data_IF_214869883542
#
_entry.id   IF_214869883542
#
_cell.length_a   1.000
_cell.length_b   1.000
_cell.length_c   1.000
_cell.angle_alpha   90.00
_cell.angle_beta   90.00
_cell.angle_gamma   90.00
#
_symmetry.space_group_name_H-M   'P 1'
#
loop_
_entity.id
_entity.type
_entity.pdbx_description
1 polymer ?
#
# COMPACT_ATOMS: atom_id res chain seq x y z
N UNK A 1 18.83 38.01 -48.15
CA UNK A 1 18.68 37.98 -46.88
C UNK A 1 18.22 38.18 -45.26
N UNK A 2 17.51 37.58 -45.22
CA UNK A 2 16.09 37.74 -44.06
C UNK A 2 16.03 36.49 -43.14
N UNK A 3 17.22 36.75 -41.86
CA UNK A 3 17.12 35.57 -40.83
C UNK A 3 15.51 35.33 -40.38
N UNK A 4 15.17 34.38 -40.46
CA UNK A 4 14.00 34.08 -39.44
C UNK A 4 14.07 33.00 -38.37
N UNK A 5 14.67 34.17 -37.50
CA UNK A 5 15.06 33.53 -35.69
C UNK A 5 13.76 32.73 -35.70
N UNK A 6 13.71 31.45 -35.26
CA UNK A 6 12.65 30.86 -35.24
C UNK A 6 13.20 30.91 -33.57
N UNK A 7 12.75 31.83 -32.58
CA UNK A 7 12.61 31.33 -31.13
C UNK A 7 12.28 30.23 -30.99
N UNK A 8 12.44 29.30 -30.70
CA UNK A 8 12.30 27.96 -29.75
C UNK A 8 11.77 28.75 -28.48
N UNK A 9 10.70 29.24 -28.14
CA UNK A 9 9.90 28.94 -26.94
C UNK A 9 10.27 27.82 -25.87
N UNK A 10 11.57 28.21 -25.16
CA UNK A 10 11.94 27.74 -23.94
C UNK A 10 10.53 26.77 -23.31
N UNK A 11 10.57 25.67 -22.95
CA UNK A 11 9.00 25.23 -22.28
C UNK A 11 9.42 25.92 -20.71
N UNK A 12 8.55 26.50 -20.23
CA UNK A 12 8.89 27.12 -19.06
C UNK A 12 8.83 25.90 -18.22
N UNK A 13 10.14 26.38 -17.35
CA UNK A 13 10.40 25.37 -16.47
C UNK A 13 9.48 25.46 -15.28
N UNK A 14 8.53 24.54 -14.90
CA UNK A 14 7.93 24.65 -13.56
C UNK A 14 8.52 24.83 -12.36
N UNK A 15 8.08 25.40 -11.13
CA UNK A 15 9.19 25.87 -10.41
C UNK A 15 7.91 24.84 -8.95
N UNK A 16 9.07 25.13 -7.83
CA UNK A 16 8.23 24.25 -7.08
C UNK A 16 7.41 25.09 -5.79
N UNK A 17 6.36 25.19 -5.45
CA UNK A 17 5.81 25.55 -4.73
C UNK A 17 6.56 25.74 -3.23
N UNK A 18 6.93 24.46 -2.74
CA UNK A 18 7.10 24.54 -1.45
C UNK A 18 8.43 25.41 -1.42
N UNK A 19 9.15 24.79 -2.04
CA UNK A 19 10.35 25.68 -2.65
C UNK A 19 10.31 26.75 -2.59
N UNK A 20 9.58 27.48 -3.23
CA UNK A 20 9.18 29.23 -3.53
C UNK A 20 8.73 29.46 -2.39
N UNK A 21 7.97 29.01 -1.18
CA UNK A 21 6.95 29.07 -0.33
C UNK A 21 8.35 29.14 1.21
N UNK A 22 9.12 27.92 1.51
CA UNK A 22 10.39 27.95 1.93
C UNK A 22 11.48 29.02 1.60
N UNK A 23 11.85 29.97 0.33
CA UNK A 23 12.43 31.00 0.40
C UNK A 23 12.24 31.88 1.40
N UNK A 24 10.66 31.76 0.71
CA UNK A 24 9.98 33.62 1.80
C UNK A 24 10.17 32.85 3.01
N UNK A 25 9.68 31.79 3.64
CA UNK A 25 9.65 31.77 5.03
C UNK A 25 10.40 30.27 4.95
N UNK A 26 11.31 30.62 5.91
CA UNK A 26 12.25 28.85 6.07
C UNK A 26 12.04 28.53 6.65
N UNK A 27 11.69 28.72 7.96
CA UNK A 27 10.61 27.90 8.83
C UNK A 27 9.38 27.50 8.93
N UNK A 28 8.62 27.81 7.57
CA UNK A 28 7.46 26.99 7.53
C UNK A 28 7.19 25.50 8.18
N UNK A 29 5.76 25.53 8.82
CA UNK A 29 5.36 24.13 8.74
C UNK A 29 4.83 23.46 7.35
N UNK A 30 4.61 22.35 7.75
CA UNK A 30 3.87 21.97 6.37
C UNK A 30 2.33 22.34 6.07
N UNK A 31 1.64 22.70 7.48
CA UNK A 31 0.24 22.87 7.95
C UNK A 31 0.63 24.32 6.66
N UNK A 32 1.56 25.47 7.60
CA UNK A 32 1.79 26.66 7.06
C UNK A 32 1.71 26.70 5.38
N UNK A 33 2.49 25.47 4.71
CA UNK A 33 2.48 25.32 3.04
C UNK A 33 1.24 25.06 2.66
N UNK A 34 0.34 24.01 3.26
CA UNK A 34 -1.34 23.77 2.72
C UNK A 34 -1.72 25.05 2.68
N UNK A 35 -2.12 25.12 3.93
CA UNK A 35 -2.64 26.86 3.85
C UNK A 35 -2.08 27.81 3.18
N UNK A 36 -1.21 28.26 2.49
CA UNK A 36 -0.67 29.36 1.87
C UNK A 36 -1.44 28.67 0.19
N UNK A 37 -1.13 27.35 0.14
CA UNK A 37 -1.32 26.45 -1.08
C UNK A 37 -2.94 26.93 -1.58
N UNK A 38 -3.82 26.32 -0.14
CA UNK A 38 -5.09 26.84 -0.22
C UNK A 38 -5.91 27.87 -0.65
N UNK A 39 -5.30 29.17 -0.04
CA UNK A 39 -6.00 30.28 -0.11
C UNK A 39 -5.35 31.07 -1.45
N UNK A 40 -3.94 30.61 -2.06
CA UNK A 40 -3.75 30.78 -3.16
C UNK A 40 -5.03 30.10 -4.46
N UNK A 41 -5.40 28.79 -4.54
CA UNK A 41 -6.58 28.26 -4.96
C UNK A 41 -7.79 29.00 -5.17
N UNK A 42 -8.11 29.10 -3.96
CA UNK A 42 -9.54 29.90 -3.96
C UNK A 42 -9.51 31.41 -4.56
N UNK A 43 -8.19 31.98 -4.18
CA UNK A 43 -7.94 33.45 -5.27
C UNK A 43 -8.31 33.12 -6.77
N UNK A 44 -7.88 31.74 -7.32
CA UNK A 44 -8.60 31.89 -8.58
C UNK A 44 -9.58 31.33 -8.74
N UNK A 45 -10.20 30.90 -8.18
CA UNK A 45 -11.52 30.19 -8.51
C UNK A 45 -12.62 31.42 -8.23
N UNK A 46 -12.10 32.80 -7.30
CA UNK A 46 -12.48 34.00 -7.12
C UNK A 46 -12.15 34.77 -8.57
N UNK A 47 -11.41 35.11 -8.86
CA UNK A 47 -10.89 35.35 -10.43
C UNK A 47 -11.52 34.60 -11.30
N UNK A 48 -11.86 33.24 -11.54
CA UNK A 48 -12.50 32.51 -12.49
C UNK A 48 -14.06 32.79 -12.52
N UNK A 49 -14.14 33.63 -11.28
CA UNK A 49 -15.93 33.68 -11.84
C UNK A 49 -16.23 35.26 -11.28
N UNK A 50 -15.24 35.77 -11.58
CA UNK A 50 -15.35 37.37 -11.97
C UNK A 50 -15.28 37.77 -13.62
N UNK A 51 -14.35 36.89 -14.18
CA UNK A 51 -14.10 36.76 -15.59
C UNK A 51 -15.33 37.04 -16.49
N UNK A 52 -15.75 37.52 -17.13
CA UNK A 52 -16.65 37.39 -17.93
C UNK A 52 -16.00 36.94 -19.53
N UNK A 53 -16.10 35.63 -19.79
CA UNK A 53 -15.96 34.79 -20.83
C UNK A 53 -15.47 33.61 -21.06
N UNK A 54 -16.93 33.02 -20.97
CA UNK A 54 -16.82 31.24 -21.27
C UNK A 54 -15.11 30.22 -21.11
N UNK A 55 -15.04 29.77 -20.39
CA UNK A 55 -14.16 28.54 -20.39
C UNK A 55 -14.86 27.69 -19.23
N UNK A 56 -15.22 26.60 -19.27
CA UNK A 56 -15.79 25.60 -18.88
C UNK A 56 -15.38 25.16 -17.69
N UNK A 57 -15.86 24.41 -16.59
CA UNK A 57 -15.33 24.83 -15.50
C UNK A 57 -14.44 23.73 -14.84
N UNK A 58 -13.69 22.75 -15.93
CA UNK A 58 -12.92 21.38 -15.79
C UNK A 58 -10.97 22.66 -16.29
N UNK A 59 -11.53 23.50 -16.25
CA UNK A 59 -9.87 24.42 -16.84
C UNK A 59 -9.29 25.16 -15.74
N UNK A 60 -9.99 25.27 -14.42
CA UNK A 60 -9.14 26.32 -13.35
C UNK A 60 -8.23 25.59 -12.57
N UNK A 61 -8.49 24.06 -12.47
CA UNK A 61 -7.72 23.64 -11.39
C UNK A 61 -6.32 22.93 -12.55
N UNK A 62 -6.61 23.82 -14.15
CA UNK A 62 -5.12 23.60 -14.77
C UNK A 62 -4.44 24.94 -14.69
N UNK A 63 -4.76 25.98 -14.19
CA UNK A 63 -3.88 26.92 -14.23
C UNK A 63 -3.16 27.69 -13.99
N UNK A 64 -3.34 26.48 -12.73
CA UNK A 64 -1.64 27.09 -11.43
C UNK A 64 -1.40 25.60 -11.65
N UNK A 65 -1.62 24.51 -12.09
CA UNK A 65 -1.13 23.25 -12.44
C UNK A 65 0.08 23.94 -13.34
N UNK A 66 -0.34 24.48 -14.41
CA UNK A 66 0.90 24.83 -15.67
C UNK A 66 1.69 25.55 -14.92
N UNK A 67 1.82 26.06 -13.81
CA UNK A 67 3.55 27.01 -13.50
C UNK A 67 3.96 25.92 -12.22
N UNK A 68 3.09 25.37 -11.32
CA UNK A 68 4.19 24.27 -10.63
C UNK A 68 4.54 22.96 -11.07
N UNK A 69 5.21 21.85 -10.34
CA UNK A 69 5.52 20.71 -10.61
C UNK A 69 4.24 19.98 -10.07
N UNK A 70 3.68 19.57 -11.35
CA UNK A 70 2.42 18.55 -11.42
C UNK A 70 2.10 17.47 -10.21
N UNK A 71 3.01 16.71 -9.42
CA UNK A 71 3.42 15.63 -8.93
C UNK A 71 3.28 16.94 -7.44
N UNK A 72 4.06 17.55 -6.98
CA UNK A 72 3.65 18.59 -6.15
C UNK A 72 2.22 18.98 -5.66
N UNK A 73 1.81 19.69 -6.75
CA UNK A 73 0.46 20.25 -6.26
C UNK A 73 -0.67 19.06 -6.59
N UNK A 74 -0.52 17.57 -7.12
CA UNK A 74 -1.37 16.08 -7.10
C UNK A 74 -1.03 15.91 -5.21
N UNK A 75 -0.22 15.79 -4.48
CA UNK A 75 0.21 15.65 -3.30
C UNK A 75 -0.41 16.41 -2.12
N UNK A 76 0.06 17.85 -2.69
CA UNK A 76 -1.05 18.92 -1.70
C UNK A 76 -2.39 18.67 -1.55
N UNK A 77 -2.72 18.65 -3.05
CA UNK A 77 -4.41 18.80 -3.42
C UNK A 77 -4.45 17.41 -2.60
N UNK A 78 -4.02 16.20 -2.81
CA UNK A 78 -4.09 14.55 -1.66
C UNK A 78 -4.33 15.14 -0.23
N UNK A 79 -3.62 15.74 0.12
CA UNK A 79 -3.10 16.43 1.71
C UNK A 79 -4.16 17.33 2.24
N UNK A 80 -4.73 18.17 1.58
CA UNK A 80 -5.79 19.08 1.39
C UNK A 80 -6.93 18.24 1.78
N UNK A 81 -7.26 17.89 0.91
CA UNK A 81 -8.63 16.57 1.00
C UNK A 81 -8.43 15.99 2.17
N UNK A 82 -7.37 15.00 2.61
CA UNK A 82 -7.14 14.27 3.81
C UNK A 82 -7.68 15.35 4.72
N UNK A 83 -7.33 16.65 4.97
CA UNK A 83 -7.08 17.23 6.34
C UNK A 83 -8.90 17.72 6.14
N UNK A 84 -9.60 17.57 5.15
CA UNK A 84 -11.06 18.01 5.78
C UNK A 84 -12.13 16.85 5.69
N UNK A 85 -11.07 15.56 6.13
CA UNK A 85 -11.90 14.28 6.73
C UNK A 85 -11.72 14.27 8.42
N UNK A 86 -13.16 13.83 8.64
CA UNK A 86 -13.19 14.00 10.05
C UNK A 86 -12.46 13.14 10.76
N UNK A 87 -11.30 13.56 11.35
CA UNK A 87 -10.15 12.67 11.94
C UNK A 87 -8.52 12.77 10.89
N UNK A 88 -8.72 13.55 10.41
CA UNK A 88 -7.55 13.76 9.28
C UNK A 88 -6.92 14.55 9.94
N UNK A 89 -6.99 15.92 10.37
CA UNK A 89 -6.60 16.71 11.17
C UNK A 89 -5.05 16.50 12.01
N UNK A 90 -5.69 15.14 12.79
CA UNK A 90 -4.71 14.74 14.01
C UNK A 90 -3.77 13.79 12.85
N UNK A 91 -3.86 13.20 11.84
CA UNK A 91 -2.91 12.46 10.99
C UNK A 91 -2.14 13.59 10.25
N UNK A 92 -2.51 14.64 10.68
CA UNK A 92 -1.33 16.07 9.75
C UNK A 92 -0.52 16.93 10.34
N UNK A 93 -0.93 16.46 12.04
CA UNK A 93 -0.48 16.95 12.76
C UNK A 93 1.19 17.29 12.79
N UNK A 94 1.17 15.72 13.03
CA UNK A 94 3.23 14.86 12.42
C UNK A 94 3.27 14.88 11.37
N UNK A 95 2.75 15.53 9.96
CA UNK A 95 3.34 15.64 9.08
C UNK A 95 3.95 16.72 8.59
N UNK A 96 4.94 16.49 8.15
CA UNK A 96 6.00 17.78 8.50
C UNK A 96 6.67 17.99 7.02
N UNK A 97 7.57 19.35 6.52
CA UNK A 97 7.55 19.15 5.03
C UNK A 97 8.92 18.31 5.24
N UNK A 98 9.58 17.88 5.69
CA UNK A 98 10.84 16.73 5.33
C UNK A 98 9.92 15.41 5.34
N UNK A 99 8.66 15.25 6.14
CA UNK A 99 8.29 13.74 5.57
C UNK A 99 7.65 13.55 4.25
N UNK A 100 6.77 15.54 3.65
CA UNK A 100 6.54 15.55 2.03
C UNK A 100 7.83 15.23 1.55
N UNK A 101 9.02 15.94 1.88
CA UNK A 101 10.37 16.01 0.79
C UNK A 101 10.68 14.34 0.68
N UNK A 102 10.25 13.44 1.95
CA UNK A 102 10.59 12.14 1.83
C UNK A 102 9.54 11.50 0.90
N UNK A 103 8.57 11.69 0.76
CA UNK A 103 7.51 11.13 0.12
C UNK A 103 7.49 11.90 -1.50
N UNK A 104 8.41 12.71 -2.10
CA UNK A 104 9.05 13.21 -2.84
C UNK A 104 10.43 12.78 -3.29
N UNK A 105 10.95 12.01 -2.89
CA UNK A 105 12.74 12.12 -2.80
C UNK A 105 13.29 13.44 -3.19
N UNK A 106 12.58 14.53 -2.66
CA UNK A 106 13.29 15.79 -2.72
C UNK A 106 14.40 15.98 -1.94
N UNK A 107 16.02 15.52 -2.29
CA UNK A 107 16.84 16.49 -1.57
C UNK A 107 16.87 17.62 -1.81
N UNK A 108 16.49 18.85 -2.72
CA UNK A 108 16.67 20.21 -2.18
C UNK A 108 15.71 20.83 -1.04
N UNK A 109 14.20 19.90 -0.57
CA UNK A 109 13.46 20.07 -0.09
C UNK A 109 13.82 19.88 1.68
N UNK A 110 14.57 18.79 1.29
CA UNK A 110 15.67 17.53 2.86
C UNK A 110 16.28 19.23 3.29
N UNK A 111 17.51 19.49 2.48
CA UNK A 111 17.89 20.84 2.37
C UNK A 111 17.18 21.88 3.37
N UNK A 112 16.74 22.54 2.66
CA UNK A 112 15.72 23.69 3.33
C UNK A 112 14.93 23.05 4.56
N UNK A 113 14.86 21.58 4.77
CA UNK A 113 14.30 21.28 6.50
C UNK A 113 15.44 21.36 7.69
N UNK A 114 16.78 21.57 7.33
CA UNK A 114 17.76 21.78 8.08
C UNK A 114 17.57 22.65 8.68
N UNK A 115 17.35 24.15 7.98
CA UNK A 115 17.03 25.20 9.00
C UNK A 115 15.77 24.82 9.73
N UNK A 116 15.57 24.02 10.41
CA UNK A 116 14.50 23.78 11.43
C UNK A 116 13.03 24.08 11.33
N UNK A 117 12.18 23.18 11.44
CA UNK A 117 10.59 22.90 10.98
C UNK A 117 10.08 23.69 12.21
N UNK A 118 9.21 24.76 12.42
CA UNK A 118 8.40 24.96 13.41
C UNK A 118 7.08 24.03 13.51
N UNK A 119 7.11 23.57 14.73
CA UNK A 119 5.71 22.53 14.94
C UNK A 119 5.05 23.35 16.05
N UNK A 120 3.89 23.25 16.29
CA UNK A 120 2.97 23.13 17.64
C UNK A 120 3.56 22.72 18.71
N UNK A 121 3.71 22.95 20.02
CA UNK A 121 4.02 22.29 20.78
C UNK A 121 3.43 21.33 21.88
N UNK A 122 4.22 19.92 21.57
CA UNK A 122 3.37 18.93 22.20
C UNK A 122 2.86 17.92 21.30
N UNK A 123 3.23 18.10 19.76
CA UNK A 123 2.76 17.36 18.87
C UNK A 123 4.45 16.11 19.09
N UNK A 124 5.24 16.54 19.71
CA UNK A 124 6.73 15.78 20.02
C UNK A 124 6.50 14.85 20.99
N UNK A 125 6.24 13.89 21.02
CA UNK A 125 6.76 12.47 22.23
C UNK A 125 8.01 12.34 23.02
N UNK A 126 7.68 13.87 23.22
CA UNK A 126 8.81 14.01 24.89
C UNK A 126 8.78 14.48 26.08
N UNK A 127 8.39 13.58 26.94
CA UNK A 127 8.03 13.87 29.02
C UNK A 127 9.63 14.71 29.05
N UNK A 128 8.99 16.35 28.36
CA UNK A 128 10.08 17.55 29.64
C UNK A 128 8.50 18.43 29.74
N UNK A 129 8.65 18.78 30.94
CA UNK A 129 7.75 19.79 31.82
C UNK A 129 7.96 20.84 31.48
N UNK A 130 7.36 22.03 30.43
CA UNK A 130 8.30 23.26 30.06
C UNK A 130 6.99 24.20 29.67
N UNK A 131 7.13 25.62 30.69
CA UNK A 131 6.38 26.33 30.75
C UNK A 131 5.85 27.40 29.81
N UNK A 132 5.13 28.67 30.10
CA UNK A 132 4.21 29.36 28.79
C UNK A 132 4.88 30.10 28.25
N UNK A 133 5.11 30.33 27.02
CA UNK A 133 5.19 31.56 26.76
C UNK A 133 5.00 31.38 24.63
N UNK A 134 5.45 30.41 23.83
CA UNK A 134 5.43 29.93 23.08
C UNK A 134 4.28 29.25 22.40
N UNK A 135 3.73 29.49 21.56
CA UNK A 135 2.86 28.77 20.48
C UNK A 135 3.31 27.25 19.48
N UNK A 136 4.58 27.76 18.79
CA UNK A 136 5.41 27.09 18.09
C UNK A 136 7.09 26.99 19.02
N UNK A 137 7.34 25.89 18.29
CA UNK A 137 9.05 25.46 18.44
C UNK A 137 9.31 25.00 17.27
N UNK A 138 10.45 25.60 16.99
CA UNK A 138 11.75 24.96 15.70
C UNK A 138 12.33 24.04 16.09
N UNK A 139 12.07 22.64 15.75
CA UNK A 139 12.46 21.49 15.72
C UNK A 139 13.54 21.05 14.26
N UNK A 140 14.81 20.88 15.05
CA UNK A 140 15.68 19.96 14.30
C UNK A 140 15.60 19.14 13.15
N UNK A 141 16.33 18.64 11.96
CA UNK A 141 15.90 17.60 11.48
C UNK A 141 16.08 16.14 11.97
N UNK A 142 16.97 16.49 13.26
CA UNK A 142 17.63 15.35 13.48
C UNK A 142 16.40 14.43 14.69
N UNK A 143 15.72 15.67 15.33
CA UNK A 143 14.80 15.03 16.30
C UNK A 143 13.25 14.77 15.27
N UNK A 144 13.16 15.29 14.32
CA UNK A 144 11.80 14.39 12.88
C UNK A 144 12.42 13.53 12.61
N UNK A 145 13.52 13.44 12.08
CA UNK A 145 14.32 12.05 11.35
C UNK A 145 14.06 10.98 12.58
N UNK A 146 14.24 10.92 13.71
CA UNK A 146 14.61 10.04 14.74
C UNK A 146 13.10 9.91 15.66
N UNK A 147 12.19 10.63 15.94
CA UNK A 147 11.06 10.58 17.00
C UNK A 147 9.53 11.06 16.74
N UNK A 148 9.73 11.41 15.11
CA UNK A 148 8.35 11.83 14.39
C UNK A 148 7.82 11.12 13.77
N UNK A 149 6.89 10.06 13.73
CA UNK A 149 6.63 9.47 12.51
C UNK A 149 5.17 10.12 11.87
N UNK A 150 5.05 9.37 10.40
CA UNK A 150 3.55 10.21 9.98
C UNK A 150 2.10 9.47 10.77
N UNK A 151 1.13 9.50 10.44
CA UNK A 151 -0.06 9.17 10.75
C UNK A 151 -0.31 7.93 10.67
N UNK A 152 0.77 6.74 9.66
CA UNK A 152 1.07 5.33 9.69
C UNK A 152 1.93 5.09 10.28
N UNK A 153 2.79 5.53 11.14
CA UNK A 153 3.60 5.01 12.02
C UNK A 153 5.17 5.24 11.09
N UNK A 154 5.32 6.03 10.07
CA UNK A 154 6.35 5.68 8.97
C UNK A 154 7.53 6.64 9.48
N UNK A 155 8.63 6.27 9.26
CA UNK A 155 9.75 7.64 9.63
C UNK A 155 10.14 8.09 8.39
N UNK A 156 10.43 9.17 8.22
CA UNK A 156 11.17 9.48 6.95
C UNK A 156 12.25 8.33 5.91
N UNK A 157 12.96 7.81 6.21
CA UNK A 157 13.07 6.61 5.43
C UNK A 157 12.36 5.71 5.40
N UNK A 158 11.38 5.12 6.13
CA UNK A 158 10.11 4.14 5.64
C UNK A 158 9.28 5.08 4.72
N UNK A 159 9.49 6.36 4.39
CA UNK A 159 8.32 6.82 3.54
C UNK A 159 9.47 6.84 1.99
N UNK A 160 10.62 7.49 2.22
CA UNK A 160 11.39 6.97 1.25
C UNK A 160 11.44 5.41 0.37
N UNK A 161 11.30 4.57 1.42
CA UNK A 161 11.92 3.53 0.92
C UNK A 161 10.41 2.77 0.23
N UNK A 162 8.87 3.39 1.05
CA UNK A 162 7.94 2.54 0.47
C UNK A 162 7.79 3.46 -1.16
N UNK A 163 8.27 4.70 -1.67
CA UNK A 163 8.04 5.26 -2.40
C UNK A 163 9.82 5.26 -3.81
N UNK A 164 10.44 3.98 -3.15
CA UNK A 164 11.39 3.88 -4.21
C UNK A 164 13.06 4.88 -4.11
N UNK A 165 12.86 5.91 -3.27
CA UNK A 165 13.71 6.70 -3.31
C UNK A 165 15.43 6.84 -2.21
N UNK A 166 15.84 6.29 -3.35
CA UNK A 166 17.16 5.46 -2.97
C UNK A 166 18.44 6.64 -2.65
N UNK A 167 18.32 7.67 -3.06
CA UNK A 167 18.96 9.06 -2.56
C UNK A 167 18.54 9.81 -2.04
N UNK A 168 17.29 9.46 -1.70
CA UNK A 168 16.84 10.10 -0.21
C UNK A 168 17.31 9.38 0.85
N UNK A 169 17.24 8.27 0.61
CA UNK A 169 17.46 6.83 1.81
C UNK A 169 19.05 7.46 2.45
N UNK A 170 20.14 7.40 0.85
CA UNK A 170 21.55 7.58 1.03
C UNK A 170 21.71 8.83 1.69
N UNK A 171 20.94 10.29 1.78
CA UNK A 171 20.94 11.67 1.67
C UNK A 171 21.08 11.42 3.55
N UNK A 172 19.69 10.85 3.73
CA UNK A 172 19.76 10.40 5.25
C UNK A 172 20.97 9.82 6.20
N UNK A 173 21.62 8.45 5.49
CA UNK A 173 22.38 7.73 5.64
C UNK A 173 23.66 8.67 5.96
N UNK A 174 23.91 9.32 4.77
CA UNK A 174 25.35 9.98 5.08
C UNK A 174 25.01 11.15 5.56
N UNK A 175 24.11 11.88 6.30
CA UNK A 175 24.38 12.87 7.65
C UNK A 175 24.48 11.85 9.14
N UNK A 176 23.15 10.87 9.24
CA UNK A 176 23.01 10.29 10.71
C UNK A 176 23.63 9.22 10.61
N UNK A 177 24.27 8.61 9.79
CA UNK A 177 25.14 7.24 9.81
C UNK A 177 23.73 6.07 9.33
N UNK A 178 24.31 5.22 8.78
CA UNK A 178 23.58 3.71 8.37
C UNK A 178 22.97 3.06 9.40
N UNK A 179 23.64 2.31 10.76
CA UNK A 179 23.04 2.42 11.75
C UNK A 179 21.99 2.62 12.56
N UNK A 180 21.90 4.08 12.75
CA UNK A 180 20.67 4.77 13.24
C UNK A 180 19.56 4.74 12.29
N UNK A 181 19.41 5.08 10.75
CA UNK A 181 18.35 5.05 9.99
C UNK A 181 18.31 3.99 9.67
N UNK A 182 18.85 3.01 9.53
CA UNK A 182 18.74 1.70 8.56
C UNK A 182 18.26 0.36 9.59
N UNK A 183 18.62 1.07 11.13
CA UNK A 183 18.39 0.53 12.10
C UNK A 183 16.58 0.64 12.61
N UNK A 184 16.17 1.48 11.89
CA UNK A 184 14.66 2.33 12.36
C UNK A 184 13.95 1.03 12.23
N UNK A 185 12.71 1.46 12.91
CA UNK A 185 11.66 0.51 13.12
C UNK A 185 10.42 1.55 12.76
N UNK A 186 8.88 1.03 12.36
CA UNK A 186 7.90 1.95 12.28
C UNK A 186 7.47 1.82 14.00
N UNK A 187 6.86 2.54 13.87
CA UNK A 187 6.12 3.43 15.53
C UNK A 187 5.32 1.81 15.66
N UNK A 188 5.24 1.40 16.93
CA UNK A 188 4.50 -0.22 17.06
C UNK A 188 3.22 0.19 17.27
N UNK A 189 2.35 1.14 17.62
CA UNK A 189 1.53 1.28 18.21
C UNK A 189 0.14 1.74 16.87
N UNK A 190 1.06 2.33 16.27
CA UNK A 190 0.17 3.21 14.52
C UNK A 190 0.11 1.81 13.82
N UNK A 191 0.93 0.90 13.64
CA UNK A 191 1.01 0.21 12.23
C UNK A 191 -0.54 -0.85 12.62
N UNK A 192 -1.43 -0.97 11.14
CA UNK A 192 -2.91 -1.61 11.29
C UNK A 192 -2.42 -3.04 11.94
N UNK A 193 -1.67 -3.82 11.77
CA UNK A 193 -1.29 -4.65 11.97
C UNK A 193 -0.03 -5.06 13.35
N UNK A 194 -0.39 -4.49 13.50
CA UNK A 194 0.46 -4.69 15.34
C UNK A 194 2.05 -4.84 15.27
N UNK A 195 2.92 -4.61 14.05
CA UNK A 195 4.31 -4.93 14.17
C UNK A 195 4.57 -3.95 13.33
N UNK A 196 6.12 -3.76 13.75
CA UNK A 196 7.24 -3.54 13.36
C UNK A 196 7.86 -3.82 12.29
N UNK A 197 8.09 -2.36 11.19
CA UNK A 197 9.11 -2.67 10.02
C UNK A 197 10.29 -2.19 9.85
N UNK A 198 11.54 -2.70 9.64
CA UNK A 198 12.65 -1.89 8.94
C UNK A 198 12.16 -1.45 7.82
N UNK A 199 13.26 -0.39 7.58
CA UNK A 199 13.70 0.02 6.58
C UNK A 199 13.60 -0.93 5.41
N UNK A 200 14.27 -1.76 5.25
CA UNK A 200 14.37 -2.70 4.72
C UNK A 200 13.18 -3.61 4.28
N UNK A 201 12.48 -4.24 5.23
CA UNK A 201 11.09 -4.60 5.07
C UNK A 201 10.32 -3.84 4.72
N UNK A 202 10.28 -2.33 4.86
CA UNK A 202 9.10 -1.74 4.20
C UNK A 202 9.43 -1.38 2.62
N UNK A 203 10.25 -1.69 2.54
CA UNK A 203 10.85 -1.77 0.99
C UNK A 203 10.13 -2.78 0.26
N UNK A 204 10.47 -4.10 0.99
CA UNK A 204 10.37 -5.00 0.02
C UNK A 204 8.67 -5.60 0.38
N UNK A 205 7.92 -4.93 1.20
CA UNK A 205 6.67 -4.86 1.69
C UNK A 205 5.82 -4.32 0.35
N UNK A 206 6.36 -3.15 0.37
CA UNK A 206 5.66 -1.81 -0.58
C UNK A 206 6.61 -1.94 -2.26
N UNK A 207 7.56 -3.26 -2.75
CA UNK A 207 7.42 -3.41 -4.22
C UNK A 207 8.79 -2.22 -4.58
N UNK A 208 10.03 -1.58 -3.63
CA UNK A 208 11.01 -0.90 -4.38
C UNK A 208 11.53 -1.70 -4.12
N UNK A 209 12.25 -2.47 -5.23
CA UNK A 209 13.67 -3.23 -5.74
C UNK A 209 14.67 -2.11 -5.54
N UNK A 210 14.79 -1.49 -6.09
CA UNK A 210 15.94 0.02 -6.32
C UNK A 210 16.75 0.41 -4.91
N UNK A 211 15.70 0.19 -3.63
CA UNK A 211 16.18 0.39 -2.76
C UNK A 211 16.71 -0.98 -1.90
N UNK A 212 15.93 -2.25 -2.14
CA UNK A 212 16.81 -3.17 -1.80
C UNK A 212 18.04 -3.85 -2.31
N UNK A 213 18.20 -3.47 -3.85
CA UNK A 213 19.26 -3.23 -4.46
C UNK A 213 19.92 -2.87 -4.04
N UNK A 214 20.18 -1.46 -3.71
CA UNK A 214 21.34 -0.53 -2.62
C UNK A 214 21.69 -0.64 -1.55
N UNK A 215 20.53 -1.32 -0.73
CA UNK A 215 20.67 -1.97 0.57
C UNK A 215 21.46 -3.04 0.73
N UNK A 216 21.65 -4.38 -0.01
CA UNK A 216 22.13 -5.34 0.04
C UNK A 216 23.56 -5.32 -0.74
N UNK A 217 23.68 -4.35 -1.82
CA UNK A 217 25.17 -4.37 -2.13
C UNK A 217 25.85 -3.13 -1.30
N UNK A 218 25.14 -2.15 -0.71
CA UNK A 218 25.99 -0.72 0.16
C UNK A 218 25.74 -1.46 1.51
N UNK A 219 25.18 -1.94 1.93
CA UNK A 219 24.41 -2.23 4.23
C UNK A 219 23.95 -3.63 3.97
N UNK A 220 25.13 -4.77 3.51
CA UNK A 220 24.58 -5.80 3.93
C UNK A 220 24.30 -6.31 5.30
N UNK A 221 24.43 -5.28 6.29
CA UNK A 221 23.90 -5.63 7.49
C UNK A 221 22.54 -5.73 7.83
N UNK A 222 21.82 -4.78 6.84
CA UNK A 222 20.21 -5.02 7.01
C UNK A 222 19.20 -5.39 6.06
N UNK A 223 20.35 -6.56 5.21
CA UNK A 223 19.54 -7.94 4.24
C UNK A 223 18.56 -8.56 4.82
N UNK A 224 17.56 -8.65 4.61
CA UNK A 224 16.56 -9.40 5.13
C UNK A 224 16.94 -11.10 4.55
N UNK A 225 17.30 -11.92 5.62
CA UNK A 225 17.45 -13.49 4.97
C UNK A 225 16.15 -14.11 5.06
N UNK A 226 16.25 -15.67 4.20
CA UNK A 226 15.16 -16.48 4.53
C UNK A 226 15.05 -17.26 5.63
N UNK A 227 15.42 -17.63 6.62
CA UNK A 227 15.93 -18.42 7.98
C UNK A 227 15.13 -16.82 9.00
N UNK A 228 14.94 -15.47 8.64
CA UNK A 228 14.57 -14.50 9.83
C UNK A 228 12.85 -15.13 9.83
N UNK A 229 12.71 -14.57 11.38
CA UNK A 229 11.54 -14.58 11.35
C UNK A 229 10.42 -13.87 10.82
N UNK A 230 10.62 -12.69 10.21
CA UNK A 230 10.12 -11.32 9.85
C UNK A 230 9.89 -11.82 7.75
N UNK A 231 10.93 -13.09 7.40
CA UNK A 231 10.88 -12.94 6.10
C UNK A 231 9.52 -13.79 5.81
N UNK A 232 8.66 -14.50 6.31
CA UNK A 232 7.22 -14.90 5.89
C UNK A 232 6.42 -13.92 6.03
N UNK A 233 6.30 -13.24 6.80
CA UNK A 233 5.52 -12.36 7.20
C UNK A 233 5.74 -11.24 6.03
N UNK A 234 6.81 -10.76 5.53
CA UNK A 234 6.82 -9.65 4.53
C UNK A 234 6.89 -10.37 3.13
N UNK A 235 7.51 -11.84 2.85
CA UNK A 235 6.78 -12.49 1.94
C UNK A 235 5.13 -12.25 1.72
N UNK A 236 4.29 -12.44 2.68
CA UNK A 236 3.18 -12.95 2.91
C UNK A 236 2.55 -11.50 2.52
N UNK A 237 3.18 -10.13 2.84
CA UNK A 237 2.26 -8.92 2.96
C UNK A 237 2.77 -8.21 1.31
N UNK A 238 3.85 -8.32 1.04
CA UNK A 238 4.39 -8.43 -0.27
C UNK A 238 3.49 -8.67 -1.49
N UNK A 239 3.28 -10.09 -1.50
CA UNK A 239 1.77 -10.72 -1.96
C UNK A 239 0.47 -10.16 -1.81
N UNK A 240 0.08 -9.94 -0.96
CA UNK A 240 -1.41 -9.56 -0.74
C UNK A 240 -1.57 -7.63 -1.37
N UNK A 241 -0.05 -7.28 -1.53
CA UNK A 241 -0.40 -6.23 -2.33
C UNK A 241 0.64 -6.45 -3.94
N UNK A 242 0.57 -7.26 -3.86
CA UNK A 242 0.86 -7.65 -5.46
C UNK A 242 2.22 -7.12 -6.06
N UNK A 243 3.45 -7.28 -5.12
CA UNK A 243 4.64 -6.94 -5.71
C UNK A 243 5.29 -8.17 -6.14
N UNK A 244 5.14 -8.47 -6.86
CA UNK A 244 5.82 -9.89 -7.57
C UNK A 244 7.29 -9.41 -7.79
N UNK A 245 7.79 -8.51 -8.16
CA UNK A 245 9.09 -7.61 -8.40
C UNK A 245 9.67 -8.18 -7.61
N UNK A 246 9.04 -7.59 -6.35
CA UNK A 246 10.48 -8.11 -4.76
C UNK A 246 10.31 -9.38 -4.27
N UNK A 247 9.44 -10.19 -4.51
CA UNK A 247 9.15 -11.63 -4.44
C UNK A 247 10.37 -12.07 -5.59
N UNK A 248 10.32 -11.79 -6.73
CA UNK A 248 11.39 -12.34 -7.32
C UNK A 248 12.76 -11.75 -7.34
N UNK A 249 12.58 -10.72 -6.92
CA UNK A 249 14.23 -10.23 -6.19
C UNK A 249 15.03 -11.22 -5.54
N UNK A 250 13.91 -11.23 -4.41
CA UNK A 250 14.57 -12.46 -3.17
C UNK A 250 14.67 -13.90 -3.43
N UNK A 251 13.61 -14.30 -4.30
CA UNK A 251 13.85 -15.79 -4.83
C UNK A 251 15.06 -15.76 -5.95
N UNK A 252 15.97 -14.60 -6.37
CA UNK A 252 17.18 -14.46 -7.48
C UNK A 252 18.37 -14.28 -6.25
N UNK A 253 18.24 -13.88 -4.95
CA UNK A 253 19.20 -13.48 -4.14
C UNK A 253 19.61 -14.75 -3.50
N UNK A 254 18.50 -15.49 -2.43
CA UNK A 254 18.83 -16.24 -2.22
C UNK A 254 18.64 -18.09 -2.70
N UNK A 255 18.08 -17.42 -3.94
CA UNK A 255 18.10 -19.22 -4.54
C UNK A 255 17.33 -19.63 -3.98
N UNK A 256 17.27 -21.47 -3.52
CA UNK A 256 16.45 -22.36 -3.52
C UNK A 256 15.86 -22.23 -1.82
N UNK A 257 16.93 -21.60 -0.95
CA UNK A 257 16.42 -20.87 0.04
C UNK A 257 15.60 -20.57 0.83
N UNK A 258 15.04 -19.51 -0.40
CA UNK A 258 13.87 -18.90 -0.14
C UNK A 258 12.92 -19.46 -0.58
N UNK A 259 12.74 -20.72 -1.10
CA UNK A 259 11.26 -21.36 -1.95
C UNK A 259 10.60 -21.72 -0.83
N UNK A 260 10.92 -22.28 0.14
CA UNK A 260 9.95 -22.30 1.28
C UNK A 260 9.11 -21.33 1.91
N UNK A 261 9.78 -20.09 1.87
CA UNK A 261 9.22 -18.92 2.77
C UNK A 261 8.42 -18.27 1.41
N UNK A 262 8.96 -18.43 0.06
CA UNK A 262 8.30 -17.83 -1.25
C UNK A 262 6.66 -18.61 -1.38
N UNK A 263 6.86 -19.51 -0.95
CA UNK A 263 5.38 -20.39 -1.27
C UNK A 263 4.40 -19.73 -0.40
N UNK A 264 4.85 -19.34 0.84
CA UNK A 264 3.52 -18.53 1.72
C UNK A 264 3.34 -17.37 0.99
N UNK A 265 3.88 -16.91 -0.04
CA UNK A 265 3.31 -15.80 -0.99
C UNK A 265 1.77 -16.24 -1.21
N UNK A 266 1.46 -17.36 -1.38
CA UNK A 266 0.84 -18.04 -2.62
C UNK A 266 -0.93 -17.11 -2.13
N UNK A 267 -0.86 -17.95 -0.95
CA UNK A 267 -2.29 -17.58 0.20
C UNK A 267 -2.82 -16.19 -0.32
N UNK A 268 -1.85 -15.29 0.11
CA UNK A 268 -2.61 -13.75 0.33
C UNK A 268 -2.58 -13.14 -0.94
N UNK A 269 -1.66 -13.83 -2.05
CA UNK A 269 -1.66 -13.49 -3.48
C UNK A 269 -2.68 -13.77 -4.14
N UNK A 270 -3.30 -15.20 -4.05
CA UNK A 270 -4.48 -15.87 -4.16
C UNK A 270 -5.76 -15.15 -3.79
N UNK A 271 -5.92 -14.86 -2.43
CA UNK A 271 -7.17 -14.15 -1.80
C UNK A 271 -7.32 -12.92 -2.35
N UNK A 272 -6.09 -12.41 -2.90
CA UNK A 272 -6.20 -10.47 -3.16
C UNK A 272 -6.32 -10.51 -4.87
N UNK A 273 -6.27 -11.29 -5.44
CA UNK A 273 -6.48 -12.05 -6.98
C UNK A 273 -5.60 -11.56 -7.98
N UNK A 274 -3.86 -11.20 -7.12
CA UNK A 274 -2.50 -11.27 -7.91
C UNK A 274 -2.36 -12.45 -8.56
N UNK A 275 -2.58 -12.37 -9.79
CA UNK A 275 -2.00 -13.51 -10.93
C UNK A 275 -0.83 -13.46 -11.12
N UNK A 276 -0.16 -12.40 -11.13
CA UNK A 276 1.05 -12.12 -11.84
C UNK A 276 1.75 -12.29 -10.79
N UNK A 277 1.21 -12.45 -9.28
CA UNK A 277 2.78 -13.10 -7.97
C UNK A 277 2.30 -14.93 -7.98
N UNK A 278 1.44 -15.20 -8.38
CA UNK A 278 1.15 -16.71 -8.77
C UNK A 278 1.29 -16.85 -9.44
N UNK A 279 1.89 -16.61 -10.87
CA UNK A 279 2.48 -16.31 -12.53
C UNK A 279 3.70 -17.09 -11.82
N UNK A 280 4.50 -15.88 -11.16
CA UNK A 280 6.10 -15.98 -10.62
C UNK A 280 6.20 -17.43 -9.89
N UNK A 281 5.66 -17.39 -8.68
CA UNK A 281 5.95 -18.68 -8.31
C UNK A 281 5.84 -20.16 -8.68
N UNK A 282 4.56 -20.51 -9.78
CA UNK A 282 4.72 -21.30 -10.72
C UNK A 282 5.60 -21.40 -11.89
N UNK A 283 6.47 -20.34 -12.26
CA UNK A 283 7.47 -20.14 -12.87
C UNK A 283 8.49 -21.09 -11.93
N UNK A 284 8.70 -20.10 -11.00
CA UNK A 284 10.13 -20.70 -10.31
C UNK A 284 10.04 -21.85 -9.37
N UNK A 285 8.61 -22.61 -8.52
CA UNK A 285 8.49 -23.49 -8.05
C UNK A 285 7.94 -24.27 -8.72
N UNK A 286 7.21 -24.23 -9.74
CA UNK A 286 6.46 -25.35 -10.35
C UNK A 286 4.96 -25.62 -10.62
N UNK A 287 4.33 -25.67 -11.26
CA UNK A 287 3.08 -25.95 -11.52
C UNK A 287 2.40 -26.43 -10.06
N UNK A 288 2.97 -27.73 -9.51
CA UNK A 288 2.24 -28.03 -8.20
C UNK A 288 2.26 -26.74 -7.45
N UNK A 289 2.76 -26.00 -7.32
CA UNK A 289 2.82 -25.13 -6.42
C UNK A 289 1.42 -24.37 -6.16
N UNK A 290 0.44 -24.05 -6.93
CA UNK A 290 -0.76 -23.72 -6.70
C UNK A 290 -1.54 -24.55 -5.91
N UNK A 291 -1.92 -25.74 -5.55
CA UNK A 291 -2.56 -26.82 -4.93
C UNK A 291 -1.85 -27.26 -3.77
N UNK A 292 -0.73 -26.64 -3.22
CA UNK A 292 -0.14 -26.99 -2.00
C UNK A 292 -0.93 -26.23 -0.87
N UNK A 293 -1.36 -27.10 0.40
CA UNK A 293 -2.18 -26.85 1.08
C UNK A 293 -1.34 -25.91 2.26
N UNK A 294 -1.95 -24.83 2.88
CA UNK A 294 -1.40 -23.81 4.17
C UNK A 294 -1.12 -25.34 5.04
N UNK A 295 -1.11 -24.62 6.56
CA UNK A 295 -1.52 -25.28 7.44
C UNK A 295 -2.75 -25.49 8.30
N UNK A 296 -3.52 -25.01 8.04
CA UNK A 296 -5.17 -25.36 7.84
C UNK A 296 -5.20 -26.12 6.38
N UNK A 297 -4.77 -26.98 5.47
CA UNK A 297 -4.96 -27.61 4.82
C UNK A 297 -5.98 -26.88 3.12
N UNK A 298 -5.56 -25.30 3.76
CA UNK A 298 -6.65 -25.27 2.97
C UNK A 298 -5.43 -24.73 1.24
N UNK A 299 -6.13 -24.87 0.55
CA UNK A 299 -5.49 -24.59 -0.67
C UNK A 299 -5.51 -22.86 -1.58
N UNK A 300 -4.52 -22.78 -2.58
CA UNK A 300 -4.81 -21.48 -2.93
C UNK A 300 -6.67 -20.81 -3.48
N UNK A 301 -6.98 -21.87 -4.21
CA UNK A 301 -8.42 -21.78 -4.33
C UNK A 301 -9.40 -21.24 -3.04
N UNK A 302 -8.92 -21.98 -2.04
CA UNK A 302 -10.06 -21.70 -1.00
C UNK A 302 -10.08 -19.70 -0.27
N UNK A 303 -8.57 -19.65 -0.51
CA UNK A 303 -8.48 -18.25 0.06
C UNK A 303 -8.79 -17.16 -0.96
N UNK A 304 -8.84 -17.72 -2.80
CA UNK A 304 -9.45 -16.89 -3.76
C UNK A 304 -10.79 -16.82 -3.51
N UNK A 305 -11.25 -17.61 -3.11
CA UNK A 305 -12.78 -17.82 -3.01
C UNK A 305 -13.39 -16.90 -1.89
N UNK A 306 -12.61 -16.75 -0.87
CA UNK A 306 -13.01 -15.84 0.76
C UNK A 306 -13.38 -14.50 0.33
N UNK A 307 -12.90 -13.70 -0.50
CA UNK A 307 -13.20 -12.59 -1.90
C UNK A 307 -13.74 -13.07 -2.95
N UNK A 308 -13.99 -13.76 -3.20
CA UNK A 308 -14.68 -14.49 -4.40
C UNK A 308 -14.30 -14.21 -5.85
N UNK A 309 -12.77 -13.99 -6.24
CA UNK A 309 -12.02 -13.87 -6.93
C UNK A 309 -12.12 -14.84 -8.23
N UNK A 310 -12.76 -14.50 -9.26
CA UNK A 310 -13.56 -14.59 -10.57
C UNK A 310 -12.43 -15.23 -11.48
N UNK A 311 -11.44 -14.36 -11.58
CA UNK A 311 -10.52 -13.88 -12.54
C UNK A 311 -9.52 -14.89 -12.08
N UNK A 312 -9.22 -15.54 -10.60
CA UNK A 312 -8.19 -16.19 -10.43
C UNK A 312 -8.66 -17.57 -10.90
N UNK A 313 -10.05 -17.91 -10.23
CA UNK A 313 -10.89 -19.07 -10.51
C UNK A 313 -10.97 -19.44 -12.08
N UNK A 314 -11.01 -18.69 -12.94
CA UNK A 314 -10.81 -18.88 -14.67
C UNK A 314 -9.37 -18.94 -15.11
N UNK A 315 -8.56 -17.87 -14.25
CA UNK A 315 -7.35 -18.78 -14.68
C UNK A 315 -6.68 -20.18 -13.83
N UNK A 316 -7.23 -20.04 -12.94
CA UNK A 316 -6.73 -22.07 -12.22
C UNK A 316 -7.89 -23.08 -13.50
N UNK A 317 -8.83 -22.54 -13.82
CA UNK A 317 -9.24 -23.56 -14.88
C UNK A 317 -8.48 -23.40 -16.34
N UNK A 318 -8.11 -22.78 -16.59
CA UNK A 318 -7.63 -22.36 -18.08
C UNK A 318 -6.26 -23.15 -17.91
N UNK A 319 -5.55 -22.79 -16.87
CA UNK A 319 -4.38 -23.64 -16.67
C UNK A 319 -3.68 -24.68 -15.36
N UNK A 320 -4.26 -24.71 -14.63
CA UNK A 320 -3.36 -25.78 -13.92
C UNK A 320 -4.08 -26.51 -13.12
N UNK A 321 -5.71 -27.45 -14.11
CA UNK A 321 -6.09 -28.71 -13.81
C UNK A 321 -7.05 -28.59 -12.54
N UNK A 322 -7.85 -27.43 -12.66
CA UNK A 322 -8.73 -26.86 -11.31
C UNK A 322 -9.79 -28.32 -11.02
N UNK A 323 -10.10 -29.20 -12.03
CA UNK A 323 -10.98 -30.27 -12.05
C UNK A 323 -10.67 -31.01 -10.90
N UNK A 324 -9.63 -31.06 -10.66
CA UNK A 324 -8.91 -32.40 -10.22
C UNK A 324 -9.07 -31.99 -8.17
N UNK A 325 -9.46 -30.40 -8.23
CA UNK A 325 -9.09 -30.07 -7.02
C UNK A 325 -10.06 -28.59 -6.74
N UNK A 326 -11.14 -29.23 -7.07
CA UNK A 326 -12.16 -27.89 -7.01
C UNK A 326 -12.80 -28.25 -5.96
N UNK A 327 -12.81 -29.11 -5.51
CA UNK A 327 -13.79 -29.67 -4.09
C UNK A 327 -12.53 -30.20 -3.46
N UNK A 328 -11.42 -29.55 -3.23
CA UNK A 328 -10.92 -30.30 -2.11
C UNK A 328 -10.98 -29.63 -1.08
N UNK A 329 -10.56 -30.52 0.24
CA UNK A 329 -10.94 -30.18 1.67
C UNK A 329 -10.24 -29.76 2.47
N UNK A 330 -10.12 -28.29 3.58
CA UNK A 330 -9.24 -28.07 3.90
C UNK A 330 -8.84 -29.23 5.40
N UNK A 331 -8.37 -28.99 6.78
CA UNK A 331 -8.38 -29.51 8.15
C UNK A 331 -9.71 -29.62 8.83
N UNK A 332 -11.02 -29.36 8.30
CA UNK A 332 -11.52 -28.77 8.95
C UNK A 332 -13.06 -29.51 8.05
N UNK A 333 -12.70 -30.28 6.77
CA UNK A 333 -13.56 -30.94 5.33
C UNK A 333 -14.19 -29.68 4.96
N UNK A 334 -13.59 -28.48 5.34
CA UNK A 334 -14.73 -27.55 4.05
C UNK A 334 -13.67 -27.30 2.46
N UNK A 335 -14.79 -27.33 1.94
CA UNK A 335 -14.58 -26.84 0.41
C UNK A 335 -14.44 -25.17 0.07
N UNK A 336 -13.57 -24.98 -1.09
CA UNK A 336 -13.41 -23.93 -1.63
C UNK A 336 -14.81 -23.17 -1.40
N UNK A 337 -16.00 -23.81 -1.42
CA UNK A 337 -17.16 -23.21 -2.03
C UNK A 337 -17.70 -22.29 -0.43
N UNK A 338 -17.44 -23.45 1.14
CA UNK A 338 -17.97 -23.19 2.11
C UNK A 338 -17.34 -21.92 2.28
N UNK A 339 -15.80 -21.79 2.35
CA UNK A 339 -14.91 -20.64 2.34
C UNK A 339 -15.24 -19.50 1.43
N UNK A 340 -16.28 -20.01 0.31
CA UNK A 340 -16.41 -18.66 -0.21
C UNK A 340 -17.60 -17.60 0.35
N UNK A 341 -18.55 -18.32 1.36
CA UNK A 341 -19.85 -18.24 2.24
C UNK A 341 -19.47 -17.74 3.25
N UNK A 342 -18.43 -18.58 4.12
CA UNK A 342 -17.74 -18.30 5.30
C UNK A 342 -17.05 -16.42 4.97
N UNK A 343 -16.45 -16.35 3.99
CA UNK A 343 -15.66 -14.85 3.70
C UNK A 343 -16.72 -13.63 4.06
N UNK A 344 -15.69 -12.82 4.54
CA UNK A 344 -16.62 -11.50 5.08
C UNK A 344 -16.78 -10.57 4.09
N UNK A 345 -16.21 -10.43 3.26
CA UNK A 345 -16.65 -9.52 1.91
C UNK A 345 -17.62 -10.36 0.90
N UNK A 346 -18.68 -9.62 0.50
CA UNK A 346 -20.00 -9.79 0.13
C UNK A 346 -20.06 -9.77 -1.59
N UNK A 347 -18.55 -9.87 -2.32
CA UNK A 347 -19.04 -9.30 -3.72
C UNK A 347 -18.80 -10.72 -3.83
N UNK A 348 -19.47 -10.46 -5.75
CA UNK A 348 -19.39 -11.94 -6.39
C UNK A 348 -19.52 -13.04 -6.05
N UNK A 349 -20.11 -13.47 -4.44
CA UNK A 349 -20.56 -14.96 -4.17
C UNK A 349 -20.93 -15.67 -4.83
N UNK A 350 -22.56 -15.14 -5.12
CA UNK A 350 -23.34 -15.85 -6.15
C UNK A 350 -22.80 -16.87 -7.63
N UNK A 351 -22.19 -15.63 -8.15
CA UNK A 351 -21.58 -15.84 -9.38
C UNK A 351 -20.42 -16.92 -9.03
N UNK A 352 -19.27 -16.93 -8.23
CA UNK A 352 -18.54 -17.58 -7.94
C UNK A 352 -18.81 -18.73 -7.95
N UNK A 353 -20.25 -18.94 -6.69
CA UNK A 353 -20.41 -20.12 -6.37
C UNK A 353 -21.09 -21.34 -8.05
N UNK A 354 -21.56 -20.29 -9.33
CA UNK A 354 -22.28 -20.38 -9.96
C UNK A 354 -21.07 -21.52 -10.75
N UNK A 355 -19.57 -20.56 -11.09
CA UNK A 355 -18.51 -20.65 -12.27
C UNK A 355 -17.97 -22.08 -11.22
N UNK A 356 -18.06 -22.26 -9.97
CA UNK A 356 -17.91 -23.61 -9.48
C UNK A 356 -18.42 -24.74 -9.59
N UNK A 357 -19.77 -24.59 -9.86
CA UNK A 357 -20.34 -25.69 -10.49
C UNK A 357 -20.33 -26.00 -11.61
N UNK A 358 -19.97 -24.75 -12.40
CA UNK A 358 -19.72 -25.34 -13.94
C UNK A 358 -18.63 -26.07 -13.85
N UNK A 359 -17.63 -25.67 -13.36
CA UNK A 359 -15.62 -26.70 -13.36
C UNK A 359 -16.31 -27.47 -12.80
N UNK A 360 -17.41 -28.10 -12.35
CA UNK A 360 -17.79 -29.48 -11.87
C UNK A 360 -17.52 -29.65 -10.38
N UNK A 361 -17.87 -28.47 -9.63
CA UNK A 361 -17.78 -28.73 -8.19
C UNK A 361 -18.98 -29.48 -7.61
N UNK A 362 -18.95 -30.30 -6.98
CA UNK A 362 -20.36 -30.99 -6.15
C UNK A 362 -20.61 -30.36 -4.56
N UNK A 363 -19.92 -29.02 -4.13
CA UNK A 363 -20.20 -28.51 -3.11
C UNK A 363 -21.49 -28.85 -2.27
N UNK A 364 -22.93 -28.32 -3.29
CA UNK A 364 -24.44 -28.69 -3.06
C UNK A 364 -24.73 -30.21 -1.86
N UNK A 365 -23.72 -31.08 -2.59
CA UNK A 365 -23.92 -32.30 -1.81
C UNK A 365 -23.01 -32.56 -0.40
N UNK A 366 -21.57 -32.10 -0.65
CA UNK A 366 -20.60 -32.04 0.38
C UNK A 366 -20.82 -31.20 1.68
N UNK A 367 -20.08 -32.20 2.19
CA UNK A 367 -20.23 -31.79 4.08
C UNK A 367 -18.66 -31.41 4.61
N UNK A 368 -18.82 -30.74 5.15
CA UNK A 368 -17.78 -30.70 6.22
C UNK A 368 -17.38 -31.86 7.37
N UNK A 369 -16.49 -31.53 7.99
CA UNK A 369 -15.89 -33.25 8.85
C UNK A 369 -16.92 -33.01 10.40
N UNK A 370 -17.64 -31.82 10.65
CA UNK A 370 -19.20 -31.58 11.49
C UNK A 370 -20.13 -32.09 10.85
N UNK A 371 -20.16 -32.60 9.58
CA UNK A 371 -21.21 -32.79 9.02
C UNK A 371 -22.47 -32.09 8.72
N UNK A 372 -21.80 -30.70 8.89
CA UNK A 372 -22.66 -29.45 7.98
C UNK A 372 -22.43 -29.73 6.34
N UNK A 373 -23.68 -29.51 5.73
CA UNK A 373 -23.69 -29.03 4.31
C UNK A 373 -23.42 -27.48 4.40
N UNK A 374 -23.51 -27.27 2.83
CA UNK A 374 -23.63 -25.55 2.62
C UNK A 374 -24.67 -24.42 3.11
N UNK A 375 -25.83 -25.42 3.34
CA UNK A 375 -27.29 -24.49 4.08
C UNK A 375 -26.82 -23.99 5.64
N UNK A 376 -26.48 -24.91 6.61
CA UNK A 376 -26.10 -24.46 7.83
C UNK A 376 -25.20 -23.47 7.25
N UNK A 377 -24.44 -23.46 6.88
CA UNK A 377 -22.67 -22.58 6.88
C UNK A 377 -23.81 -20.93 6.51
N UNK A 378 -24.49 -20.89 5.16
CA UNK A 378 -25.10 -19.55 4.81
C UNK A 378 -26.26 -19.03 5.74
N UNK A 379 -26.95 -19.83 6.58
CA UNK A 379 -27.86 -19.60 7.37
C UNK A 379 -27.20 -18.73 8.71
N UNK A 380 -25.98 -19.27 8.83
CA UNK A 380 -25.09 -18.65 10.02
C UNK A 380 -24.16 -17.22 9.75
N UNK A 381 -24.15 -17.22 8.28
CA UNK A 381 -23.24 -15.63 7.86
C UNK A 381 -24.05 -14.97 6.81
N UNK A 382 -25.67 -15.13 6.64
CA UNK A 382 -26.48 -14.48 6.30
C UNK A 382 -27.59 -14.20 6.88
N UNK A 383 -28.18 -13.37 6.26
CA UNK A 383 -29.61 -12.90 6.73
C UNK A 383 -30.82 -13.65 5.81
N UNK A 384 -31.59 -14.32 6.89
CA UNK A 384 -32.79 -14.83 6.19
C UNK A 384 -33.33 -14.03 4.42
N UNK A 385 -33.38 -12.88 4.45
CA UNK A 385 -33.47 -12.17 3.16
C UNK A 385 -32.64 -11.62 2.03
N UNK A 386 -31.35 -12.46 2.44
CA UNK A 386 -30.29 -12.61 1.59
C UNK A 386 -30.78 -13.66 0.19
N UNK A 387 -30.31 -13.00 -0.94
CA UNK A 387 -29.93 -13.60 -2.58
C UNK A 387 -29.11 -14.92 -2.23
N UNK A 388 -28.05 -14.43 -1.50
CA UNK A 388 -27.10 -15.82 -1.56
C UNK A 388 -27.65 -16.88 -0.70
N UNK A 389 -28.17 -16.53 0.23
CA UNK A 389 -29.05 -17.93 1.29
C UNK A 389 -30.56 -18.56 0.31
N UNK A 390 -31.09 -18.10 -0.64
CA UNK A 390 -32.25 -18.12 -1.40
C UNK A 390 -32.00 -19.44 -2.14
N UNK A 391 -30.34 -18.37 -2.75
CA UNK A 391 -29.85 -19.54 -4.33
C UNK A 391 -29.33 -20.53 -3.88
N UNK A 392 -28.48 -20.46 -2.31
CA UNK A 392 -27.92 -22.09 -2.03
C UNK A 392 -29.19 -22.97 -1.35
N UNK A 393 -29.90 -22.53 -0.62
CA UNK A 393 -31.61 -23.24 -0.68
C UNK A 393 -31.50 -23.80 -1.83
N UNK A 394 -32.34 -23.22 -3.02
CA UNK A 394 -32.51 -23.37 -4.30
C UNK A 394 -31.65 -24.56 -4.86
N UNK A 395 -30.70 -24.31 -5.05
CA UNK A 395 -29.16 -25.19 -5.33
C UNK A 395 -29.54 -26.66 -4.74
N UNK A 396 -29.31 -26.99 -3.31
CA UNK A 396 -29.31 -28.24 -2.38
C UNK A 396 -30.61 -28.69 -3.03
N UNK A 397 -31.62 -27.52 -2.69
CA UNK A 397 -33.02 -28.79 -3.02
C UNK A 397 -32.90 -29.44 -4.18
N UNK A 398 -32.32 -28.75 -5.43
CA UNK A 398 -32.66 -29.45 -6.44
C UNK A 398 -31.64 -30.29 -7.09
N UNK A 399 -30.32 -30.46 -6.50
CA UNK A 399 -29.62 -31.34 -5.86
C UNK A 399 -29.73 -32.79 -5.26
N UNK A 400 -30.63 -32.91 -4.66
CA UNK A 400 -31.42 -33.84 -3.78
C UNK A 400 -32.95 -34.42 -4.43
N UNK A 401 -32.90 -33.96 -5.77
CA UNK A 401 -34.10 -34.55 -6.57
C UNK A 401 -33.41 -35.42 -7.70
#
# INVERSE_FOLDING_TARGET
MGRTIVQLCQPQRCRSFVEETLQNNSASCFADVLHRWYERSLLIEAVATTGQGGVTPATATNQCAGRYHLYEVQLLNKKLSEAQLPGGYRALENYTVAHFAAELGSIPLLGMAEGGILLPRGVHVTNYALGPSCAFEQVPLDIITFTLPDGEGNYLSHIAAKKGHVEFIAALVRRFGAAAILGQHTHPDLEPLGQSLSVYETAFVYGSVPVLHWLDTSHPFSALGPAEENAVRCVQRAALYGHADSLRYFMQLHGLASHEVAVEALYPAAEAGFTAVLQLLVHTLGEKVVWRPDSHGATALHHAARLGCKELLLDFFQHYELHQHVDDKDNAGRTPAMWCVLGLRKRSVVEFLKLLLKFGSKWPTERDDEGNSMVPVVEHCYSPTSNIRAFVKCTVASSQR
#
